data_IF_648291177700
#
_entry.id   IF_648291177700
#
_cell.length_a   1.000
_cell.length_b   1.000
_cell.length_c   1.000
_cell.angle_alpha   90.00
_cell.angle_beta   90.00
_cell.angle_gamma   90.00
#
_symmetry.space_group_name_H-M   'P 1'
#
loop_
_entity.id
_entity.type
_entity.pdbx_description
1 polymer ?
#
# COMPACT_ATOMS: atom_id res chain seq x y z
N UNK A 1 14.53 21.18 -26.11
CA UNK A 1 15.36 19.42 -26.09
C UNK A 1 15.69 19.22 -27.26
N UNK A 2 16.71 18.47 -27.39
CA UNK A 2 17.42 18.12 -28.74
C UNK A 2 17.00 16.64 -29.22
N UNK A 3 16.70 16.46 -30.56
CA UNK A 3 16.21 15.60 -30.90
C UNK A 3 17.20 14.23 -30.45
N UNK A 4 16.23 13.55 -30.15
CA UNK A 4 17.64 12.18 -30.02
C UNK A 4 17.40 11.26 -31.59
N UNK A 5 16.45 11.73 -32.22
CA UNK A 5 17.17 10.98 -34.06
C UNK A 5 16.73 12.17 -34.32
N UNK A 6 18.31 12.89 -35.09
CA UNK A 6 18.29 14.02 -35.71
C UNK A 6 18.36 12.93 -37.52
N UNK A 7 18.12 11.90 -37.53
CA UNK A 7 17.63 11.47 -39.06
C UNK A 7 16.31 10.60 -39.25
N UNK A 8 15.97 11.22 -40.48
CA UNK A 8 14.35 10.44 -40.83
C UNK A 8 14.69 9.27 -41.54
N UNK A 9 14.48 8.30 -41.90
CA UNK A 9 14.40 7.19 -43.31
C UNK A 9 13.67 7.31 -43.60
N UNK A 10 13.77 7.22 -45.01
CA UNK A 10 12.94 7.35 -46.67
C UNK A 10 12.09 6.79 -46.09
N UNK A 11 10.40 8.04 -46.46
CA UNK A 11 9.37 7.35 -45.66
C UNK A 11 8.86 7.72 -44.73
N UNK A 12 9.40 8.14 -43.87
CA UNK A 12 9.10 9.13 -42.32
C UNK A 12 8.90 10.58 -43.25
N UNK A 13 7.60 11.02 -42.33
CA UNK A 13 7.09 12.40 -42.20
C UNK A 13 7.65 12.60 -40.74
N UNK A 14 8.15 13.78 -40.69
CA UNK A 14 8.25 14.47 -39.24
C UNK A 14 6.57 14.92 -38.92
N UNK A 15 6.27 15.00 -37.56
CA UNK A 15 5.46 15.49 -36.78
C UNK A 15 6.12 16.34 -35.50
N UNK A 16 5.89 18.06 -35.79
CA UNK A 16 6.39 18.84 -34.30
C UNK A 16 7.53 18.97 -34.05
N UNK A 17 8.66 17.95 -34.23
CA UNK A 17 9.99 18.18 -34.34
C UNK A 17 10.48 16.80 -33.51
N UNK A 18 9.50 16.33 -32.78
CA UNK A 18 10.06 14.93 -31.94
C UNK A 18 9.47 13.96 -32.02
N UNK A 19 8.22 13.63 -32.83
CA UNK A 19 7.70 12.47 -33.45
C UNK A 19 7.79 12.46 -34.96
N UNK A 20 7.52 11.63 -35.47
CA UNK A 20 7.21 10.63 -36.65
C UNK A 20 6.15 9.79 -37.52
N UNK A 21 5.84 10.29 -38.22
CA UNK A 21 4.80 9.12 -39.22
C UNK A 21 5.53 8.56 -40.11
N UNK A 22 5.25 6.88 -40.67
CA UNK A 22 6.06 5.93 -41.10
C UNK A 22 4.98 5.07 -41.86
N UNK A 23 5.13 4.47 -42.77
CA UNK A 23 4.20 3.34 -43.22
C UNK A 23 4.69 1.89 -43.11
N UNK A 24 3.83 1.21 -42.70
CA UNK A 24 3.94 0.10 -42.21
C UNK A 24 2.72 -0.75 -42.55
N UNK A 25 3.26 -1.72 -44.02
CA UNK A 25 2.16 -2.19 -44.69
C UNK A 25 1.11 -1.34 -45.44
N UNK A 26 -0.41 -1.36 -45.46
CA UNK A 26 -1.23 -0.29 -45.79
C UNK A 26 -1.36 0.85 -44.63
N UNK A 27 -0.83 0.97 -43.39
CA UNK A 27 -1.34 1.91 -42.64
C UNK A 27 -0.13 2.78 -42.43
N UNK A 28 -0.57 4.09 -42.14
CA UNK A 28 0.26 5.03 -41.46
C UNK A 28 0.66 4.69 -40.28
N UNK A 29 1.98 4.28 -39.04
CA UNK A 29 1.96 4.27 -38.33
C UNK A 29 2.75 5.92 -37.62
N UNK A 30 2.25 6.37 -36.25
CA UNK A 30 2.86 7.04 -35.32
C UNK A 30 4.16 6.75 -34.27
N UNK A 31 5.19 7.39 -34.36
CA UNK A 31 5.95 7.34 -33.18
C UNK A 31 6.63 8.18 -32.62
N UNK A 32 6.58 8.31 -31.27
CA UNK A 32 7.61 9.33 -30.54
C UNK A 32 8.54 8.95 -29.32
N UNK A 33 9.56 9.88 -29.34
CA UNK A 33 9.95 9.10 -27.93
C UNK A 33 9.64 9.82 -27.07
N UNK A 34 9.94 9.03 -26.06
CA UNK A 34 9.50 9.41 -24.36
C UNK A 34 10.80 9.74 -23.37
N UNK A 35 11.59 10.80 -23.20
CA UNK A 35 12.45 10.49 -22.63
C UNK A 35 12.58 10.04 -21.26
N UNK A 36 11.26 10.56 -20.62
CA UNK A 36 11.25 10.08 -18.77
C UNK A 36 10.89 8.91 -19.01
N UNK A 37 10.55 8.21 -20.29
CA UNK A 37 10.46 6.57 -20.04
C UNK A 37 11.39 5.81 -20.56
N UNK A 38 12.44 6.29 -21.18
CA UNK A 38 13.28 5.94 -22.07
C UNK A 38 12.55 4.76 -23.05
N UNK A 39 11.55 5.27 -24.05
CA UNK A 39 10.59 4.58 -24.64
C UNK A 39 10.23 4.92 -26.05
N UNK A 40 9.72 4.13 -26.74
CA UNK A 40 9.06 4.74 -27.85
C UNK A 40 7.54 4.56 -27.89
N UNK A 41 6.78 5.40 -27.51
CA UNK A 41 5.31 5.21 -27.99
C UNK A 41 5.04 4.99 -29.20
N UNK A 42 3.85 4.04 -29.88
CA UNK A 42 3.73 3.65 -31.02
C UNK A 42 2.12 3.83 -31.05
N UNK A 43 1.91 4.16 -32.31
CA UNK A 43 0.09 4.19 -32.33
C UNK A 43 -0.28 3.57 -33.85
N UNK A 44 -0.80 2.93 -34.30
CA UNK A 44 -1.68 3.23 -35.45
C UNK A 44 -2.75 4.02 -35.83
N UNK A 45 -2.50 5.06 -37.16
CA UNK A 45 -3.16 5.63 -37.07
C UNK A 45 -4.29 5.53 -38.28
N UNK A 46 -4.34 3.96 -38.14
CA UNK A 46 -5.74 3.30 -39.37
C UNK A 46 -6.20 4.59 -39.99
N UNK A 47 -4.93 4.52 -40.56
CA UNK A 47 -5.49 5.23 -42.17
C UNK A 47 -4.24 4.76 -43.15
N UNK A 48 -4.65 4.83 -44.72
CA UNK A 48 -3.73 4.60 -46.00
C UNK A 48 -3.57 6.57 -46.42
N UNK A 49 -4.37 7.15 -46.19
CA UNK A 49 -4.13 8.39 -46.89
C UNK A 49 -2.98 9.41 -45.76
N UNK A 50 -1.91 9.89 -46.84
CA UNK A 50 -0.87 10.87 -45.89
C UNK A 50 -1.31 12.16 -45.21
N UNK A 51 -2.49 13.00 -46.01
CA UNK A 51 -2.99 14.04 -45.32
C UNK A 51 -3.93 14.04 -44.31
N UNK A 52 -4.41 12.48 -44.20
CA UNK A 52 -5.13 11.91 -42.80
C UNK A 52 -3.77 11.77 -42.04
N UNK A 53 -3.06 10.81 -42.35
CA UNK A 53 -2.33 10.67 -41.66
C UNK A 53 -1.22 11.82 -40.83
N UNK A 54 -0.83 13.04 -41.55
CA UNK A 54 -0.47 13.87 -40.89
C UNK A 54 -1.81 14.82 -39.79
N UNK A 55 -2.26 14.91 -40.07
CA UNK A 55 -3.63 15.51 -39.12
C UNK A 55 -3.75 14.51 -37.65
N UNK A 56 -4.04 13.18 -38.15
CA UNK A 56 -4.06 12.43 -36.91
C UNK A 56 -2.78 12.05 -36.21
N UNK A 57 -1.40 12.09 -36.82
CA UNK A 57 -0.38 12.29 -36.27
C UNK A 57 -0.12 13.42 -35.19
N UNK A 58 -0.45 14.77 -35.60
CA UNK A 58 -0.72 15.83 -35.19
C UNK A 58 -1.04 16.12 -33.96
N UNK A 59 -2.59 15.35 -33.92
CA UNK A 59 -3.49 15.27 -32.72
C UNK A 59 -2.73 14.56 -31.78
N UNK A 60 -2.29 12.74 -32.24
CA UNK A 60 -2.11 11.87 -31.14
C UNK A 60 -0.60 12.46 -30.47
N UNK A 61 0.03 13.42 -31.02
CA UNK A 61 1.28 14.23 -30.66
C UNK A 61 0.86 14.98 -29.41
N UNK A 62 -0.38 15.85 -29.70
CA UNK A 62 -0.54 17.24 -28.67
C UNK A 62 -1.39 16.25 -27.70
N UNK A 63 -1.94 15.53 -27.82
CA UNK A 63 -2.68 14.56 -26.86
C UNK A 63 -1.74 14.06 -25.99
N UNK A 64 -0.60 13.23 -25.99
CA UNK A 64 0.45 12.66 -25.24
C UNK A 64 1.20 13.57 -24.60
N UNK A 65 1.82 15.01 -25.41
CA UNK A 65 2.50 16.21 -24.50
C UNK A 65 1.31 16.67 -23.74
N UNK A 66 0.05 16.66 -23.58
CA UNK A 66 -1.01 17.36 -22.97
C UNK A 66 -0.74 16.36 -21.60
N UNK A 67 -1.13 15.18 -21.88
CA UNK A 67 -0.68 14.25 -20.74
C UNK A 67 0.60 13.87 -19.90
N UNK A 68 1.52 14.60 -20.55
CA UNK A 68 2.91 14.48 -20.05
C UNK A 68 3.65 15.57 -19.47
N UNK A 69 2.44 16.73 -20.06
CA UNK A 69 2.81 18.20 -18.99
C UNK A 69 1.95 18.19 -18.02
N UNK A 70 0.63 17.25 -18.01
CA UNK A 70 0.32 17.08 -17.06
C UNK A 70 0.77 16.60 -15.72
N UNK A 71 1.61 15.58 -16.22
CA UNK A 71 2.63 14.80 -15.36
C UNK A 71 2.24 12.93 -15.47
N UNK A 72 1.18 12.82 -16.54
CA UNK A 72 0.86 11.62 -16.32
C UNK A 72 1.83 10.99 -16.63
N UNK A 73 2.22 9.43 -16.35
CA UNK A 73 2.88 8.68 -17.57
C UNK A 73 2.14 8.34 -18.87
N UNK A 74 2.74 8.04 -19.65
CA UNK A 74 2.26 7.27 -21.00
C UNK A 74 2.16 5.85 -20.96
N UNK A 75 3.24 5.13 -20.50
CA UNK A 75 2.96 3.46 -20.29
C UNK A 75 2.41 2.78 -19.10
N UNK A 76 2.24 2.02 -18.62
CA UNK A 76 1.26 1.58 -17.72
C UNK A 76 2.24 0.74 -17.05
N UNK A 77 2.92 1.40 -15.42
CA UNK A 77 3.70 -0.20 -14.51
C UNK A 77 2.90 -0.72 -14.59
N UNK A 78 3.21 -2.20 -13.59
CA UNK A 78 2.43 -3.08 -13.34
C UNK A 78 1.77 -2.41 -11.45
N UNK A 79 1.32 -3.38 -11.00
CA UNK A 79 0.47 -3.13 -9.99
C UNK A 79 1.70 -3.54 -8.83
N UNK A 80 2.28 -4.52 -9.18
CA UNK A 80 3.83 -5.17 -8.47
C UNK A 80 4.30 -3.67 -8.62
N UNK A 81 5.13 -3.20 -9.73
CA UNK A 81 5.73 -1.98 -9.45
C UNK A 81 5.23 -0.69 -8.54
N UNK A 82 3.57 -0.74 -9.01
CA UNK A 82 2.97 0.85 -8.22
C UNK A 82 2.89 0.50 -6.75
N UNK A 83 3.65 -0.59 -6.36
CA UNK A 83 3.29 -1.37 -4.72
C UNK A 83 4.37 -1.13 -4.15
N UNK A 84 6.09 -1.41 -5.17
CA UNK A 84 7.23 -1.22 -4.95
C UNK A 84 7.71 0.04 -4.86
N UNK A 85 7.26 1.16 -5.73
CA UNK A 85 6.98 2.42 -5.63
C UNK A 85 6.88 3.43 -4.41
N UNK A 86 5.12 2.79 -3.69
CA UNK A 86 4.59 3.04 -2.32
C UNK A 86 5.44 2.67 -1.62
N UNK A 87 5.79 1.38 -1.51
CA UNK A 87 6.84 1.04 -0.53
C UNK A 87 8.19 1.51 -0.14
N UNK A 88 8.81 2.02 -0.80
CA UNK A 88 9.83 3.05 -1.29
C UNK A 88 9.99 4.62 -1.08
N UNK A 89 8.36 5.02 -0.78
CA UNK A 89 7.84 6.03 -0.84
C UNK A 89 7.66 6.01 1.31
N UNK A 90 7.01 4.63 1.44
CA UNK A 90 6.58 4.86 2.69
C UNK A 90 7.77 4.48 3.64
N UNK A 91 9.19 3.84 2.84
CA UNK A 91 9.88 4.08 3.95
C UNK A 91 10.91 5.07 4.62
N UNK A 92 10.76 6.20 2.97
CA UNK A 92 11.00 7.20 3.69
C UNK A 92 10.61 7.98 4.73
N UNK A 93 8.64 7.76 4.40
CA UNK A 93 8.55 8.22 6.21
C UNK A 93 8.44 7.49 7.15
N UNK A 94 9.16 6.75 7.45
CA UNK A 94 9.82 5.51 8.59
C UNK A 94 11.51 6.58 8.73
N UNK A 95 12.23 6.55 7.78
CA UNK A 95 13.18 7.59 7.77
C UNK A 95 13.07 9.23 8.68
N UNK A 96 11.86 10.08 8.27
CA UNK A 96 11.28 10.98 8.51
C UNK A 96 10.90 10.94 9.97
N UNK A 97 10.69 9.69 10.67
CA UNK A 97 9.84 9.40 11.73
C UNK A 97 8.45 9.80 11.78
N UNK A 98 7.54 10.43 10.36
CA UNK A 98 6.25 10.12 9.97
C UNK A 98 5.60 8.55 10.60
N UNK A 99 6.14 7.52 10.30
CA UNK A 99 5.37 6.26 11.12
C UNK A 99 6.88 5.26 11.24
N UNK A 100 6.56 4.67 11.84
CA UNK A 100 7.47 3.48 12.55
C UNK A 100 7.30 2.44 11.55
N UNK A 101 8.22 1.70 12.02
CA UNK A 101 9.09 0.49 10.92
C UNK A 101 7.57 -0.79 10.70
N UNK A 102 7.07 -0.74 12.31
CA UNK A 102 5.80 -2.13 12.23
C UNK A 102 4.96 -1.49 11.17
N UNK A 103 4.78 -0.14 11.04
CA UNK A 103 3.54 0.59 10.15
C UNK A 103 4.21 -0.08 8.74
N UNK A 104 5.20 0.00 8.12
CA UNK A 104 5.36 -0.20 7.19
C UNK A 104 5.49 -1.93 6.63
N UNK A 105 5.77 -2.59 8.01
CA UNK A 105 5.56 -3.88 7.69
C UNK A 105 3.82 -4.24 7.54
N UNK A 106 2.90 -3.93 8.18
CA UNK A 106 1.85 -3.88 8.38
C UNK A 106 0.70 -3.50 6.64
N UNK A 107 1.30 -2.26 6.19
CA UNK A 107 1.23 -1.75 5.10
C UNK A 107 2.16 -2.83 3.78
N UNK A 108 3.09 -3.56 3.79
CA UNK A 108 3.64 -4.16 3.06
C UNK A 108 2.86 -5.32 3.08
N UNK A 109 2.33 -5.99 4.07
CA UNK A 109 1.36 -7.09 4.07
C UNK A 109 -0.30 -7.21 3.71
N UNK A 110 -0.97 -6.03 3.99
CA UNK A 110 -1.97 -5.42 3.20
C UNK A 110 -1.71 -5.74 1.74
N UNK A 111 -0.75 -4.92 0.97
CA UNK A 111 -0.63 -4.69 -0.14
C UNK A 111 0.27 -5.82 -1.09
N UNK A 112 0.86 -7.03 -0.38
CA UNK A 112 0.70 -8.44 -0.80
C UNK A 112 -0.34 -9.00 -0.71
N UNK A 113 -1.43 -9.01 -0.12
CA UNK A 113 -3.14 -9.42 -0.49
C UNK A 113 -3.57 -8.88 -1.28
N UNK A 114 -3.93 -7.62 -1.63
CA UNK A 114 -4.01 -6.77 -2.77
C UNK A 114 -3.46 -7.45 -4.27
N UNK A 115 -1.70 -7.73 -4.67
CA UNK A 115 -0.93 -8.29 -5.48
C UNK A 115 -1.60 -9.52 -5.43
N UNK A 116 -2.06 -10.20 -4.28
CA UNK A 116 -2.62 -11.83 -4.87
C UNK A 116 -4.30 -11.60 -5.37
N UNK A 117 -4.81 -10.66 -5.02
CA UNK A 117 -6.24 -10.61 -5.39
C UNK A 117 -6.08 -10.23 -7.11
N UNK A 118 -5.48 -8.51 -7.22
CA UNK A 118 -5.56 -8.29 -8.56
C UNK A 118 -5.00 -9.17 -9.27
N UNK A 119 -3.76 -9.39 -9.36
CA UNK A 119 -2.36 -10.15 -9.72
C UNK A 119 -1.31 -8.77 -9.87
N UNK A 120 0.31 -9.47 -9.88
CA UNK A 120 1.09 -8.79 -9.94
C UNK A 120 1.47 -8.28 -11.18
N UNK A 121 0.94 -8.77 -12.46
CA UNK A 121 1.50 -8.12 -13.73
C UNK A 121 0.31 -7.28 -14.31
N UNK A 122 -0.84 -7.06 -13.67
CA UNK A 122 -2.13 -6.11 -14.38
C UNK A 122 -1.48 -4.86 -14.22
N UNK A 123 -2.00 -4.07 -15.18
CA UNK A 123 -1.40 -2.88 -15.67
C UNK A 123 -1.93 -1.88 -14.66
N UNK A 124 -1.60 -0.63 -14.26
CA UNK A 124 -2.20 0.15 -13.28
C UNK A 124 -3.77 0.87 -14.09
N UNK A 125 -3.36 1.16 -15.25
CA UNK A 125 -4.33 1.73 -16.30
C UNK A 125 -5.30 0.99 -16.60
N UNK A 126 -5.09 -0.01 -17.02
CA UNK A 126 -6.36 -0.77 -17.06
C UNK A 126 -7.13 -1.21 -15.68
N UNK A 127 -7.05 -0.64 -14.80
CA UNK A 127 -7.72 -0.99 -13.49
C UNK A 127 -9.01 0.32 -13.43
N UNK A 128 -10.15 -0.29 -13.31
CA UNK A 128 -11.21 0.20 -12.91
C UNK A 128 -11.99 0.42 -11.39
N UNK A 129 -12.69 0.98 -11.10
CA UNK A 129 -12.95 1.54 -9.80
C UNK A 129 -13.68 0.68 -9.15
N UNK A 130 -14.26 -0.68 -10.02
CA UNK A 130 -15.28 -1.41 -9.54
C UNK A 130 -13.96 -2.76 -9.33
N UNK A 131 -12.81 -2.95 -9.88
CA UNK A 131 -12.12 -4.28 -9.92
C UNK A 131 -11.97 -4.91 -8.37
N UNK A 132 -12.46 -3.98 -7.70
CA UNK A 132 -11.94 -4.70 -6.12
C UNK A 132 -13.19 -4.58 -5.60
N UNK A 133 -14.43 -4.87 -5.90
CA UNK A 133 -15.62 -5.02 -5.39
C UNK A 133 -15.58 -6.20 -4.99
N UNK A 134 -15.23 -7.14 -5.14
CA UNK A 134 -15.68 -8.35 -4.24
C UNK A 134 -13.93 -8.85 -3.73
N UNK A 135 -13.71 -7.74 -3.43
CA UNK A 135 -11.97 -7.98 -2.23
C UNK A 135 -12.39 -8.85 -0.85
N UNK A 136 -13.31 -8.25 -0.33
CA UNK A 136 -13.61 -9.04 1.03
C UNK A 136 -14.06 -10.56 0.65
N UNK A 137 -14.97 -10.73 -0.24
CA UNK A 137 -15.54 -12.07 -0.26
C UNK A 137 -13.86 -13.03 -0.41
N UNK A 138 -13.20 -12.70 -1.29
CA UNK A 138 -11.82 -13.27 -2.15
C UNK A 138 -11.15 -13.47 -0.43
N UNK A 139 -10.49 -12.40 0.29
CA UNK A 139 -10.40 -12.46 1.34
C UNK A 139 -10.24 -13.90 2.98
N UNK A 140 -12.22 -13.46 2.68
CA UNK A 140 -13.10 -14.14 3.54
C UNK A 140 -12.96 -15.78 2.84
N UNK A 141 -12.57 -15.98 1.70
CA UNK A 141 -12.39 -17.75 0.97
C UNK A 141 -11.30 -17.88 1.48
N UNK A 142 -10.23 -17.35 0.88
CA UNK A 142 -8.89 -17.06 1.13
C UNK A 142 -7.94 -17.64 2.78
N UNK A 143 -8.83 -17.50 3.47
CA UNK A 143 -8.59 -17.29 5.09
C UNK A 143 -9.30 -18.64 5.74
N UNK A 144 -10.35 -18.82 4.92
CA UNK A 144 -11.34 -20.16 5.58
C UNK A 144 -12.56 -19.47 6.79
N UNK A 145 -12.35 -18.31 6.55
CA UNK A 145 -13.30 -17.43 7.27
C UNK A 145 -12.95 -17.05 8.28
N UNK A 146 -11.66 -16.90 8.64
CA UNK A 146 -10.77 -16.79 10.19
C UNK A 146 -10.26 -15.03 9.98
N UNK A 147 -10.59 -14.70 8.61
CA UNK A 147 -10.25 -12.82 8.63
C UNK A 147 -11.44 -12.28 8.70
N UNK A 148 -10.91 -10.96 10.06
CA UNK A 148 -12.03 -10.31 10.63
C UNK A 148 -12.47 -9.67 9.63
N UNK A 149 -13.11 -8.75 9.65
CA UNK A 149 -13.94 -7.70 8.80
C UNK A 149 -13.21 -6.57 9.02
N UNK A 150 -13.16 -6.07 10.37
CA UNK A 150 -11.92 -4.54 10.65
C UNK A 150 -10.71 -4.96 9.92
N UNK A 151 -10.16 -6.44 9.76
CA UNK A 151 -8.44 -6.45 9.23
C UNK A 151 -8.71 -6.01 8.08
N UNK A 152 -9.92 -6.86 6.98
CA UNK A 152 -10.35 -6.26 5.73
C UNK A 152 -10.45 -4.29 5.06
N UNK A 153 -11.44 -4.10 6.26
CA UNK A 153 -10.90 -2.63 6.25
C UNK A 153 -10.06 -1.70 6.31
N UNK A 154 -9.30 -2.10 7.12
CA UNK A 154 -7.73 -1.69 7.32
C UNK A 154 -6.91 -2.13 6.22
N UNK A 155 -6.95 -3.20 5.18
CA UNK A 155 -6.17 -3.18 4.31
C UNK A 155 -7.26 -2.65 3.12
N UNK A 156 -8.63 -2.50 3.09
CA UNK A 156 -9.37 -1.63 1.71
C UNK A 156 -8.78 -0.34 2.17
N UNK A 157 -8.30 0.34 3.07
CA UNK A 157 -7.98 2.08 3.18
C UNK A 157 -6.55 1.92 2.99
N UNK A 158 -5.53 1.02 2.80
CA UNK A 158 -4.41 1.19 2.83
C UNK A 158 -4.41 1.07 1.25
N UNK A 159 -4.80 -0.01 0.73
CA UNK A 159 -4.85 -0.23 -0.99
C UNK A 159 -5.29 1.15 -1.62
N UNK A 160 -6.77 2.30 -0.88
CA UNK A 160 -7.14 3.40 -1.44
C UNK A 160 -5.86 4.39 -1.18
N UNK A 161 -4.91 4.17 0.03
CA UNK A 161 -3.91 4.92 0.18
C UNK A 161 -2.84 4.95 -0.98
N UNK A 162 -3.05 3.92 -1.35
CA UNK A 162 -1.91 3.71 -2.42
C UNK A 162 -2.35 4.42 -4.18
N UNK A 163 -3.55 3.89 -4.36
CA UNK A 163 -4.21 4.31 -5.15
C UNK A 163 -4.33 5.58 -5.28
N UNK A 164 -4.86 6.25 -4.10
CA UNK A 164 -4.49 7.71 -4.00
C UNK A 164 -3.07 8.59 -4.54
N UNK A 165 -2.47 7.76 -3.78
CA UNK A 165 -0.92 8.19 -4.21
C UNK A 165 -0.51 8.08 -5.51
N UNK A 166 -0.81 6.74 -5.87
CA UNK A 166 -0.17 6.41 -7.60
C UNK A 166 -1.10 7.42 -8.23
N UNK A 167 -2.05 8.18 -8.38
CA UNK A 167 -2.88 9.19 -9.00
C UNK A 167 -2.21 10.29 -9.06
N UNK A 168 -2.04 10.84 -7.67
CA UNK A 168 -1.34 12.10 -7.43
C UNK A 168 0.14 11.75 -8.28
N UNK A 169 0.98 10.72 -8.42
CA UNK A 169 1.87 10.75 -9.47
C UNK A 169 1.76 10.02 -10.98
N UNK A 170 0.38 10.27 -11.26
CA UNK A 170 -0.04 10.27 -12.52
C UNK A 170 0.26 8.73 -13.40
N UNK A 171 0.47 7.96 -11.90
CA UNK A 171 0.71 6.27 -12.59
C UNK A 171 -1.03 5.41 -12.99
N UNK A 172 -1.89 6.19 -12.38
CA UNK A 172 -3.37 5.47 -12.84
C UNK A 172 -3.98 6.56 -13.16
N UNK A 173 -5.46 6.17 -13.30
CA UNK A 173 -6.36 7.28 -13.56
C UNK A 173 -7.40 7.20 -12.43
N UNK A 174 -7.56 6.38 -11.80
CA UNK A 174 -8.20 6.09 -10.39
C UNK A 174 -7.65 6.37 -9.22
N UNK A 175 -8.13 7.29 -8.78
CA UNK A 175 -7.45 7.61 -6.75
C UNK A 175 -8.30 6.46 -5.97
N UNK A 176 -9.02 5.84 -5.99
CA UNK A 176 -9.45 4.85 -5.52
C UNK A 176 -10.20 3.89 -6.18
N UNK A 177 -10.54 2.86 -5.19
CA UNK A 177 -11.37 1.52 -5.77
C UNK A 177 -12.70 1.81 -5.07
N UNK A 178 -13.73 1.23 -5.48
CA UNK A 178 -15.18 1.06 -4.82
C UNK A 178 -15.04 -0.68 -4.38
N UNK A 179 -15.11 -0.67 -3.03
CA UNK A 179 -15.25 -1.93 -2.42
C UNK A 179 -16.83 -2.04 -2.45
N UNK A 180 -17.51 -2.81 -1.93
CA UNK A 180 -18.67 -3.50 -1.61
C UNK A 180 -18.67 -3.35 -0.40
N UNK A 181 -19.80 -2.68 0.20
CA UNK A 181 -20.37 -1.72 1.43
C UNK A 181 -20.13 -2.98 2.45
N UNK A 182 -19.46 -3.41 3.26
CA UNK A 182 -19.48 -4.20 4.52
C UNK A 182 -20.57 -4.02 5.43
N UNK A 183 -21.23 -5.29 5.90
CA UNK A 183 -22.52 -4.97 6.66
C UNK A 183 -22.10 -4.59 8.40
N UNK A 184 -22.53 -3.64 9.06
CA UNK A 184 -22.45 -2.74 10.56
C UNK A 184 -21.46 -4.27 11.00
N UNK A 185 -20.68 -4.24 11.48
CA UNK A 185 -20.03 -5.45 12.95
C UNK A 185 -21.34 -4.78 14.20
N UNK A 186 -21.83 -5.76 15.01
CA UNK A 186 -21.94 -5.16 16.25
C UNK A 186 -21.45 -5.25 17.00
N UNK A 187 -21.44 -4.16 17.66
CA UNK A 187 -19.77 -4.32 18.06
C UNK A 187 -20.55 -4.72 19.79
N UNK A 188 -21.22 -5.25 19.84
CA UNK A 188 -21.64 -5.42 21.31
C UNK A 188 -20.64 -6.05 22.47
N UNK A 189 -20.18 -7.67 22.48
CA UNK A 189 -18.96 -7.54 23.43
C UNK A 189 -17.82 -6.74 23.33
N UNK A 190 -17.54 -5.93 22.29
CA UNK A 190 -16.12 -5.27 22.31
C UNK A 190 -16.28 -4.64 23.41
N UNK A 191 -17.39 -3.73 24.32
CA UNK A 191 -16.99 -3.53 25.68
C UNK A 191 -16.82 -4.19 26.62
N UNK A 192 -17.28 -5.94 26.65
CA UNK A 192 -16.44 -6.75 27.86
C UNK A 192 -15.00 -7.04 27.08
N UNK A 193 -14.80 -7.17 26.17
CA UNK A 193 -13.71 -7.57 25.38
C UNK A 193 -11.86 -6.56 25.62
N UNK A 194 -12.55 -5.13 26.11
CA UNK A 194 -11.88 -4.22 26.61
C UNK A 194 -12.10 -3.78 27.94
N UNK A 195 -12.62 -4.62 28.82
CA UNK A 195 -12.87 -4.41 30.20
C UNK A 195 -11.67 -4.57 30.90
N UNK A 196 -11.53 -3.35 31.45
CA UNK A 196 -10.55 -3.12 32.61
C UNK A 196 -10.92 -4.01 33.97
N UNK A 197 -9.98 -4.34 34.09
CA UNK A 197 -10.20 -4.94 35.99
C UNK A 197 -11.03 -4.29 36.51
N UNK A 198 -12.17 -4.59 37.77
CA UNK A 198 -12.76 -3.51 38.63
C UNK A 198 -11.71 -3.67 39.41
N UNK A 199 -12.21 -2.77 40.74
CA UNK A 199 -11.49 -2.72 42.18
C UNK A 199 -11.25 -3.97 42.78
N UNK A 200 -12.65 -5.02 42.64
CA UNK A 200 -12.72 -5.97 43.62
C UNK A 200 -11.76 -6.96 42.55
N UNK A 201 -11.93 -7.31 41.36
CA UNK A 201 -11.22 -8.29 40.42
C UNK A 201 -9.50 -8.33 40.47
N UNK A 202 -9.40 -6.95 40.72
CA UNK A 202 -7.95 -6.04 40.42
C UNK A 202 -7.36 -6.37 42.19
N UNK A 203 -8.44 -6.54 43.21
CA UNK A 203 -8.32 -7.33 44.40
C UNK A 203 -7.62 -8.63 44.47
N UNK A 204 -8.50 -8.89 44.01
CA UNK A 204 -8.48 -10.73 43.76
C UNK A 204 -7.05 -10.80 43.10
N UNK A 205 -7.00 -10.37 42.20
CA UNK A 205 -5.84 -10.44 41.53
C UNK A 205 -4.78 -10.17 42.14
N UNK A 206 -4.81 -9.16 42.57
CA UNK A 206 -2.69 -9.14 43.58
C UNK A 206 -3.07 -10.00 45.06
N UNK A 207 -4.44 -10.79 45.77
CA UNK A 207 -4.28 -11.22 46.42
C UNK A 207 -3.67 -12.98 46.21
N UNK A 208 -4.10 -13.46 44.98
CA UNK A 208 -4.12 -14.41 43.90
C UNK A 208 -2.36 -14.66 43.98
N UNK A 209 -1.99 -13.52 43.60
CA UNK A 209 -0.37 -13.36 43.24
C UNK A 209 0.30 -13.35 44.68
N UNK A 210 -0.18 -12.95 45.76
CA UNK A 210 0.82 -12.67 46.75
C UNK A 210 0.93 -14.29 47.17
N UNK A 211 -0.69 -14.92 47.38
CA UNK A 211 -0.34 -16.44 47.60
C UNK A 211 0.40 -17.60 46.39
N UNK A 212 0.30 -16.79 45.77
CA UNK A 212 1.05 -17.04 44.45
C UNK A 212 2.71 -17.47 45.14
N UNK A 213 2.99 -16.37 45.46
CA UNK A 213 4.53 -15.70 45.44
C UNK A 213 5.33 -16.77 47.11
N UNK A 214 4.25 -17.40 47.90
CA UNK A 214 4.07 -17.10 49.38
C UNK A 214 5.18 -18.64 49.79
N UNK A 215 6.06 -18.17 50.81
CA UNK A 215 7.00 -19.08 51.46
C UNK A 215 6.36 -21.14 51.71
N UNK A 216 4.87 -20.57 52.08
CA UNK A 216 4.32 -21.91 52.30
C UNK A 216 4.45 -22.79 50.58
N UNK A 217 4.77 -22.60 50.05
CA UNK A 217 4.66 -22.89 48.53
C UNK A 217 5.54 -23.95 48.53
N UNK A 218 7.16 -23.43 49.39
CA UNK A 218 8.11 -24.64 49.19
C UNK A 218 8.44 -24.58 48.07
N UNK A 219 8.90 -23.07 46.90
CA UNK A 219 9.28 -22.98 45.70
C UNK A 219 10.99 -23.18 46.11
N UNK A 220 11.42 -23.49 44.79
CA UNK A 220 13.00 -22.69 44.86
C UNK A 220 12.99 -21.81 44.33
N UNK A 221 14.57 -21.20 44.51
CA UNK A 221 15.12 -19.69 44.96
C UNK A 221 14.94 -19.49 43.02
N UNK A 222 15.03 -20.32 41.90
CA UNK A 222 14.56 -19.40 40.64
C UNK A 222 13.13 -19.34 39.78
N UNK A 223 12.40 -20.48 40.74
CA UNK A 223 11.30 -20.86 40.67
C UNK A 223 10.31 -19.28 41.58
N UNK A 224 10.28 -18.90 42.44
CA UNK A 224 10.19 -17.32 43.28
C UNK A 224 10.60 -16.55 42.30
N UNK A 225 11.65 -16.49 42.06
CA UNK A 225 12.25 -14.93 41.17
C UNK A 225 11.37 -14.90 40.18
N UNK A 226 10.95 -16.10 39.48
CA UNK A 226 10.08 -16.08 37.78
C UNK A 226 8.66 -15.42 38.68
N UNK A 227 8.40 -15.93 39.46
CA UNK A 227 7.08 -15.83 40.10
C UNK A 227 7.06 -14.14 40.74
N UNK A 228 7.92 -13.46 41.24
CA UNK A 228 8.39 -12.51 41.90
C UNK A 228 7.91 -11.81 40.62
N UNK A 229 8.99 -11.75 38.92
CA UNK A 229 8.98 -10.67 38.44
C UNK A 229 7.61 -10.68 37.75
N UNK A 230 6.73 -11.88 37.98
CA UNK A 230 5.27 -11.44 37.00
C UNK A 230 4.93 -10.57 38.15
N UNK A 231 4.96 -11.10 39.39
CA UNK A 231 4.14 -10.15 40.38
C UNK A 231 4.22 -8.95 40.35
N UNK A 232 5.70 -8.12 40.55
CA UNK A 232 6.14 -6.78 39.94
C UNK A 232 5.89 -6.73 38.73
N UNK A 233 5.69 -7.31 37.69
CA UNK A 233 5.15 -6.70 36.25
C UNK A 233 3.58 -5.91 36.52
N UNK A 234 3.08 -6.97 36.64
CA UNK A 234 1.04 -6.92 36.83
C UNK A 234 0.94 -5.31 37.66
N UNK A 235 1.84 -5.13 38.94
CA UNK A 235 2.19 -4.49 39.78
C UNK A 235 2.17 -2.60 39.50
N UNK A 236 3.73 -2.73 38.41
CA UNK A 236 3.98 -1.89 37.76
C UNK A 236 2.78 -1.37 36.33
N UNK A 237 2.04 -2.49 36.16
CA UNK A 237 1.55 -1.99 35.13
C UNK A 237 0.37 -1.38 35.62
N UNK A 238 -0.22 -1.99 36.72
CA UNK A 238 -1.84 -1.35 37.26
C UNK A 238 -1.18 0.20 38.08
N UNK A 239 -0.40 0.46 38.24
CA UNK A 239 0.03 1.84 39.02
C UNK A 239 0.48 2.72 37.86
N UNK A 240 1.28 2.17 37.11
CA UNK A 240 1.93 3.60 35.98
C UNK A 240 0.97 3.50 35.01
N UNK A 241 -0.05 2.95 34.49
CA UNK A 241 -0.26 3.14 33.32
C UNK A 241 0.24 2.74 31.89
N UNK A 242 1.13 2.42 32.36
CA UNK A 242 1.91 2.23 30.83
C UNK A 242 1.48 0.76 30.17
N UNK A 243 1.72 1.63 28.57
CA UNK A 243 1.97 -0.01 27.78
C UNK A 243 2.47 -1.38 27.86
N UNK A 244 2.13 -2.08 27.42
CA UNK A 244 2.87 -3.46 27.91
C UNK A 244 4.05 -3.43 26.99
N UNK A 245 4.25 -2.40 25.81
CA UNK A 245 5.50 -2.28 25.29
C UNK A 245 6.51 -1.51 25.73
N UNK A 246 5.83 -0.50 26.57
CA UNK A 246 6.48 0.73 27.08
C UNK A 246 7.04 0.05 28.31
N UNK A 247 6.26 -0.48 29.23
CA UNK A 247 6.90 -1.45 30.43
C UNK A 247 7.60 -2.12 29.73
N UNK A 248 8.08 -2.68 28.96
CA UNK A 248 9.29 -3.65 28.56
C UNK A 248 10.51 -3.33 28.57
N UNK A 249 10.26 -1.87 28.07
CA UNK A 249 11.39 -0.73 27.91
C UNK A 249 12.17 -0.15 29.18
N UNK A 250 11.09 -0.48 30.28
CA UNK A 250 12.18 0.37 31.37
C UNK A 250 13.32 -0.28 31.75
N UNK A 251 13.97 0.94 32.01
CA UNK A 251 15.76 0.73 32.59
C UNK A 251 15.71 1.71 33.88
N UNK A 252 16.51 1.22 34.71
CA UNK A 252 17.04 1.12 36.08
C UNK A 252 18.13 2.14 35.36
N UNK A 253 17.70 3.87 35.63
CA UNK A 253 19.33 4.72 35.15
C UNK A 253 19.83 4.19 37.11
N UNK A 254 21.03 4.23 36.90
CA UNK A 254 21.54 4.02 38.15
C UNK A 254 22.17 5.56 38.43
N UNK A 255 21.86 6.31 39.28
CA UNK A 255 21.67 7.54 39.67
C UNK A 255 23.34 7.06 40.34
N UNK A 256 24.24 7.95 39.42
CA UNK A 256 26.09 8.07 39.96
C UNK A 256 25.58 9.38 41.31
#
# INVERSE_FOLDING_TARGET
MALKKQHFAEGEIPIFDEACIYKRGEYWQFRLWLPKENKYARKSLRTRSEATAIEKGKAAYLEIYANLQQGKSYFSITTKEGVEKYLSFRKRDVELGHIVSGRLATIATHLQHFLTFIGKDTKLKELERTDCENYFYHRHKSTNTKVKQVTVQNEQSTINALMKWLNKNGETHIDSFEFKKLPRLDKGNEAIRRATLTNDEYETLYRAMRTYCAKHNKLDDAELRVRKIVQHYVLVAANSGLRVGEQRQLQFQRQR
#
